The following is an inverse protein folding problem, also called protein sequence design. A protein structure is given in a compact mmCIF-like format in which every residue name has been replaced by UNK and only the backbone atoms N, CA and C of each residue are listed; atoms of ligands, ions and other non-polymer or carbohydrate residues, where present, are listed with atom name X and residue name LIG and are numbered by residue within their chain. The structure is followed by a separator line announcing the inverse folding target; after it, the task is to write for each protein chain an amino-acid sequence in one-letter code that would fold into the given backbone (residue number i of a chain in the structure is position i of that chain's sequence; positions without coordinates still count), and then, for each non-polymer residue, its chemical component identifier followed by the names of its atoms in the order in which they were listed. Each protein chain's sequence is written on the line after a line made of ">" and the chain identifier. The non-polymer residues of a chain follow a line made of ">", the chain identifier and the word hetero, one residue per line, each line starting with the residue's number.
data_IF_591639306235
#
_entry.id   IF_591639306235
#
_cell.length_a   1.000
_cell.length_b   1.000
_cell.length_c   1.000
_cell.angle_alpha   90.00
_cell.angle_beta   90.00
_cell.angle_gamma   90.00
#
_symmetry.space_group_name_H-M   'P 1'
#
loop_
_entity.id
_entity.type
_entity.pdbx_description
1 polymer ?
#
# COMPACT_ATOMS: atom_id res chain seq x y z
N UNK A 1 -13.44 13.49 11.33
CA UNK A 1 -13.15 14.31 11.01
C UNK A 1 -11.82 15.30 11.77
N UNK A 2 -10.77 15.36 11.80
CA UNK A 2 -9.99 16.22 12.47
C UNK A 2 -9.59 17.99 11.29
N UNK A 3 -9.02 18.46 11.93
CA UNK A 3 -8.69 19.58 11.35
C UNK A 3 -7.41 20.18 12.01
N UNK A 4 -5.93 20.16 10.99
CA UNK A 4 -4.71 20.72 11.69
C UNK A 4 -3.72 21.68 10.75
N UNK A 5 -3.82 22.96 11.82
CA UNK A 5 -3.80 24.26 11.22
C UNK A 5 -1.92 24.57 11.54
N UNK A 6 -1.53 25.31 10.71
CA UNK A 6 -0.36 25.98 11.37
C UNK A 6 -0.29 27.98 11.63
N UNK A 7 -0.54 28.44 12.82
CA UNK A 7 -0.91 29.53 13.36
C UNK A 7 -0.06 30.75 12.88
N UNK A 8 -0.45 31.77 11.92
CA UNK A 8 -0.12 32.52 11.25
C UNK A 8 -1.12 33.84 10.48
N UNK A 9 -0.54 34.19 9.68
CA UNK A 9 -1.06 35.08 8.42
C UNK A 9 -1.41 34.32 7.17
N UNK A 10 -0.58 32.92 6.84
CA UNK A 10 -0.72 32.29 6.30
C UNK A 10 -1.11 30.93 6.63
N UNK A 11 -2.05 31.08 7.40
CA UNK A 11 -2.54 29.82 7.85
C UNK A 11 -3.52 29.01 6.83
N UNK A 12 -2.72 27.48 6.88
CA UNK A 12 -3.34 26.93 5.86
C UNK A 12 -4.20 25.67 6.91
N UNK A 13 -5.09 25.10 6.15
CA UNK A 13 -5.93 24.37 6.92
C UNK A 13 -6.40 23.00 6.44
N UNK A 14 -5.53 21.73 7.29
CA UNK A 14 -5.65 20.30 6.13
C UNK A 14 -6.78 19.64 7.27
N UNK A 15 -7.84 19.06 6.22
CA UNK A 15 -9.44 18.26 6.84
C UNK A 15 -8.85 16.70 6.38
N UNK A 16 -8.58 16.06 7.04
CA UNK A 16 -8.38 14.45 7.42
C UNK A 16 -10.06 13.73 7.16
N UNK A 17 -10.32 12.85 6.54
CA UNK A 17 -11.19 12.46 6.56
C UNK A 17 -11.00 10.84 6.25
N UNK A 18 -11.29 9.91 7.26
CA UNK A 18 -10.87 8.77 7.31
C UNK A 18 -12.12 7.84 7.14
N UNK A 19 -11.97 6.39 5.87
CA UNK A 19 -12.94 5.59 5.77
C UNK A 19 -14.15 6.32 5.03
N UNK A 20 -14.28 7.28 3.59
CA UNK A 20 -15.76 7.78 3.08
C UNK A 20 -16.28 6.96 2.59
N UNK A 21 -15.79 5.76 2.51
CA UNK A 21 -16.61 4.88 1.38
C UNK A 21 -17.48 4.44 2.52
N UNK A 22 -17.45 4.43 4.01
CA UNK A 22 -18.03 3.65 4.90
C UNK A 22 -19.52 4.75 5.06
N UNK A 23 -18.53 5.86 4.97
CA UNK A 23 -19.65 7.36 5.34
C UNK A 23 -20.81 7.53 4.04
N UNK A 24 -20.53 7.27 3.05
CA UNK A 24 -21.02 7.62 1.92
C UNK A 24 -22.21 6.00 1.90
N UNK A 25 -21.60 5.03 1.61
CA UNK A 25 -22.33 4.01 1.42
C UNK A 25 -22.67 3.52 0.31
N UNK A 26 -24.11 3.57 0.33
CA UNK A 26 -24.92 3.55 -0.87
C UNK A 26 -25.67 5.18 -1.34
N UNK A 27 -25.43 6.10 -0.25
CA UNK A 27 -25.91 7.26 -0.41
C UNK A 27 -25.36 8.14 -1.48
N UNK A 28 -25.69 8.47 -2.70
CA UNK A 28 -24.88 9.24 -3.54
C UNK A 28 -25.52 10.63 -3.40
N UNK A 29 -26.04 11.02 -2.40
CA UNK A 29 -26.05 12.44 -1.44
C UNK A 29 -24.95 13.20 -0.60
N UNK A 30 -24.75 12.11 0.08
CA UNK A 30 -23.66 12.48 0.69
C UNK A 30 -22.23 12.51 0.13
N UNK A 31 -21.68 11.62 -1.21
CA UNK A 31 -20.78 12.42 -1.89
C UNK A 31 -20.68 13.77 -2.31
N UNK A 32 -22.51 14.44 -3.29
CA UNK A 32 -21.75 15.51 -3.51
C UNK A 32 -22.19 16.73 -2.30
N UNK A 33 -22.53 16.07 -1.36
CA UNK A 33 -22.52 17.10 -0.02
C UNK A 33 -20.79 17.44 0.37
N UNK A 34 -20.23 16.58 0.31
CA UNK A 34 -18.19 16.28 0.47
C UNK A 34 -17.81 17.30 -0.52
N UNK A 35 -18.66 16.55 -1.78
CA UNK A 35 -17.80 17.87 -2.95
C UNK A 35 -18.16 19.34 -2.79
N UNK A 36 -19.07 19.64 -2.24
CA UNK A 36 -20.08 21.17 -2.17
C UNK A 36 -19.31 21.53 -1.09
N UNK A 37 -19.08 20.88 -0.05
CA UNK A 37 -18.21 21.19 0.85
C UNK A 37 -16.75 21.70 0.68
N UNK A 38 -16.14 20.83 -0.29
CA UNK A 38 -14.90 21.03 -0.73
C UNK A 38 -14.58 22.15 -1.54
N UNK A 39 -15.55 22.06 -2.76
CA UNK A 39 -15.65 23.38 -3.77
C UNK A 39 -15.56 24.22 -2.76
N UNK A 40 -16.37 24.58 -1.71
CA UNK A 40 -16.35 25.59 -1.19
C UNK A 40 -15.66 25.94 -0.57
N UNK A 41 -14.84 25.08 0.17
CA UNK A 41 -13.26 25.46 1.10
C UNK A 41 -12.70 25.54 0.07
N UNK A 42 -12.53 25.04 -1.03
CA UNK A 42 -11.29 26.06 -1.83
C UNK A 42 -11.42 27.03 -2.60
N UNK A 43 -12.62 27.67 -2.44
CA UNK A 43 -13.31 29.25 -2.86
C UNK A 43 -12.88 29.99 -1.63
N UNK A 44 -13.45 29.67 -0.70
CA UNK A 44 -13.89 30.79 0.42
C UNK A 44 -12.09 30.68 1.37
N UNK A 45 -11.32 29.31 1.37
CA UNK A 45 -9.78 29.50 1.51
C UNK A 45 -8.83 30.67 0.50
N UNK A 46 -9.30 30.51 -0.40
CA UNK A 46 -8.51 30.64 -1.98
C UNK A 46 -7.12 29.70 -2.33
N UNK A 47 -7.82 28.68 -2.13
CA UNK A 47 -7.24 27.39 -2.10
C UNK A 47 -5.71 27.08 -0.90
N UNK A 48 -6.50 27.77 0.51
CA UNK A 48 -5.69 27.71 1.59
C UNK A 48 -5.95 26.02 2.46
N UNK A 49 -7.14 26.00 2.16
CA UNK A 49 -7.56 24.70 2.46
C UNK A 49 -7.98 23.49 1.69
N UNK A 50 -7.04 22.17 2.27
CA UNK A 50 -7.23 21.41 1.43
C UNK A 50 -7.88 20.09 2.28
N UNK A 51 -8.62 19.19 1.62
CA UNK A 51 -9.21 18.79 2.07
C UNK A 51 -8.38 16.72 1.31
N UNK A 52 -8.24 15.67 2.23
CA UNK A 52 -7.71 14.45 1.98
C UNK A 52 -8.92 13.50 2.64
N UNK A 53 -8.90 12.45 1.64
CA UNK A 53 -10.34 11.53 2.00
C UNK A 53 -9.11 10.32 2.22
N UNK A 54 -9.78 9.01 2.85
CA UNK A 54 -9.06 7.98 2.73
C UNK A 54 -10.25 6.69 2.36
N UNK A 55 -9.68 5.70 1.74
CA UNK A 55 -10.94 4.71 1.55
C UNK A 55 -10.19 3.31 1.37
N UNK A 56 -11.23 2.06 1.85
CA UNK A 56 -10.21 1.16 1.94
C UNK A 56 -10.48 0.33 0.93
N UNK A 57 -11.75 0.30 -0.35
CA UNK A 57 -11.84 -0.03 -1.38
C UNK A 57 -11.91 1.24 -2.24
N UNK A 58 -11.23 0.26 -3.67
CA UNK A 58 -11.28 1.82 -4.64
C UNK A 58 -13.22 2.12 -4.70
N UNK A 59 -12.66 3.44 -4.41
CA UNK A 59 -14.28 4.17 -4.88
C UNK A 59 -15.18 3.70 -6.09
N UNK A 60 -14.24 3.12 -7.31
CA UNK A 60 -14.77 2.54 -8.12
C UNK A 60 -15.26 1.11 -8.16
N UNK A 61 -14.60 0.25 -7.29
CA UNK A 61 -15.42 -1.36 -6.82
C UNK A 61 -16.48 -0.75 -5.94
N UNK A 62 -16.60 0.19 -4.88
CA UNK A 62 -17.97 0.61 -4.11
C UNK A 62 -19.13 0.66 -5.23
N UNK A 63 -18.63 1.48 -6.49
CA UNK A 63 -19.61 1.90 -7.06
C UNK A 63 -20.16 0.85 -8.16
N UNK A 64 -19.36 -0.48 -8.79
CA UNK A 64 -19.75 -1.30 -9.12
C UNK A 64 -21.03 -1.82 -8.89
N UNK A 65 -21.67 -1.91 -7.63
CA UNK A 65 -22.69 -2.36 -7.05
C UNK A 65 -23.82 -1.23 -7.14
N UNK A 66 -23.67 -0.21 -7.09
CA UNK A 66 -24.74 0.89 -7.54
C UNK A 66 -25.21 0.44 -8.40
N UNK A 67 -26.69 0.67 -8.90
CA UNK A 67 -27.54 0.62 -9.78
C UNK A 67 -27.01 0.96 -10.84
N UNK A 68 -27.02 0.97 -12.34
CA UNK A 68 -26.51 1.55 -13.07
C UNK A 68 -26.69 2.65 -13.37
N UNK A 69 -28.01 3.10 -13.11
CA UNK A 69 -28.64 4.49 -13.35
C UNK A 69 -28.00 5.82 -12.41
N UNK A 70 -27.54 5.03 -11.26
CA UNK A 70 -26.53 6.21 -10.49
C UNK A 70 -25.19 6.27 -10.66
N UNK A 71 -24.54 4.95 -11.37
CA UNK A 71 -22.91 5.02 -11.58
C UNK A 71 -22.61 6.41 -12.88
N UNK A 72 -23.26 6.75 -13.61
CA UNK A 72 -23.32 7.80 -14.79
C UNK A 72 -23.12 9.26 -13.90
N UNK A 73 -23.92 9.61 -13.34
CA UNK A 73 -23.79 10.84 -12.77
C UNK A 73 -22.55 10.74 -11.69
N UNK A 74 -21.76 9.52 -11.32
CA UNK A 74 -20.66 9.36 -10.08
C UNK A 74 -19.46 9.42 -10.77
N UNK A 75 -19.46 8.73 -12.28
CA UNK A 75 -18.88 8.86 -13.28
C UNK A 75 -18.49 11.04 -12.74
N UNK A 76 -19.04 11.41 -13.16
CA UNK A 76 -19.05 12.94 -13.78
C UNK A 76 -18.45 13.42 -12.19
N UNK A 77 -19.25 12.83 -11.07
CA UNK A 77 -18.63 13.42 -9.66
C UNK A 77 -17.08 13.13 -9.50
N UNK A 78 -16.33 11.94 -9.73
CA UNK A 78 -15.36 11.29 -9.81
C UNK A 78 -14.31 12.34 -10.36
N UNK A 79 -14.68 12.44 -11.66
CA UNK A 79 -13.84 13.68 -12.40
C UNK A 79 -13.49 14.82 -11.82
N UNK A 80 -14.37 15.32 -10.94
CA UNK A 80 -13.70 16.68 -10.30
C UNK A 80 -12.54 16.87 -8.71
N UNK A 81 -12.50 15.21 -8.62
CA UNK A 81 -11.55 14.61 -7.37
C UNK A 81 -9.94 14.56 -8.37
N UNK A 82 -9.34 15.80 -8.90
CA UNK A 82 -8.51 15.74 -9.83
C UNK A 82 -6.99 15.19 -9.54
N UNK A 83 -6.72 14.80 -7.78
CA UNK A 83 -5.80 14.13 -7.86
C UNK A 83 -5.92 12.84 -6.88
N UNK A 84 -5.92 11.67 -7.22
CA UNK A 84 -6.25 10.27 -6.96
C UNK A 84 -4.87 10.05 -6.50
N UNK A 85 -4.27 9.72 -5.49
CA UNK A 85 -3.49 8.92 -5.42
C UNK A 85 -4.02 7.72 -4.99
N UNK A 86 -3.34 6.73 -5.82
CA UNK A 86 -4.02 5.29 -5.23
C UNK A 86 -2.70 4.49 -4.86
N UNK A 87 -2.68 3.94 -3.65
CA UNK A 87 -1.84 3.20 -3.05
C UNK A 87 -2.27 1.58 -3.68
N UNK A 88 -1.16 1.05 -4.43
CA UNK A 88 -1.42 0.00 -5.23
C UNK A 88 -0.89 -1.21 -4.33
N UNK A 89 -0.88 -2.48 -4.53
CA UNK A 89 0.00 -3.63 -3.70
C UNK A 89 1.33 -3.02 -4.27
N UNK A 90 1.86 -2.17 -5.06
CA UNK A 90 2.75 -2.49 -5.62
C UNK A 90 4.01 -1.92 -4.84
N UNK A 91 3.37 -0.38 -3.63
CA UNK A 91 3.61 -0.09 -2.58
C UNK A 91 4.12 -0.74 -1.36
N UNK A 92 3.22 -1.93 -1.21
CA UNK A 92 3.49 -2.75 0.12
C UNK A 92 4.67 -3.23 0.25
N UNK A 93 5.70 -3.82 -1.04
CA UNK A 93 6.74 -4.24 -1.07
C UNK A 93 7.96 -3.03 -0.65
N UNK A 94 7.29 -1.87 -1.03
CA UNK A 94 8.79 -0.80 -0.89
C UNK A 94 8.29 -0.60 1.47
N UNK A 95 7.17 -0.50 1.24
CA UNK A 95 6.09 -0.35 2.74
C UNK A 95 6.99 -1.23 3.87
N UNK A 96 7.12 -3.03 3.58
CA UNK A 96 7.74 -3.79 4.03
C UNK A 96 9.35 -3.84 4.00
N UNK A 97 9.91 -3.16 3.20
CA UNK A 97 11.17 -2.50 2.91
C UNK A 97 11.83 -1.55 4.26
N UNK A 98 10.77 -0.96 3.98
CA UNK A 98 10.92 0.91 4.74
C UNK A 98 10.48 0.07 6.43
N UNK A 99 9.45 -0.10 6.83
CA UNK A 99 8.56 -0.69 7.70
C UNK A 99 9.80 -2.30 8.64
N UNK A 100 9.80 -2.92 8.30
CA UNK A 100 10.50 -4.05 8.51
C UNK A 100 11.70 -4.46 8.27
N UNK A 101 12.39 -3.91 7.28
CA UNK A 101 13.73 -4.26 6.91
C UNK A 101 14.36 -2.98 7.06
N UNK A 102 14.46 -1.96 7.25
CA UNK A 102 15.34 -0.89 7.52
C UNK A 102 16.76 -1.47 8.35
N UNK A 103 17.61 -0.90 7.40
CA UNK A 103 19.03 -1.54 8.09
C UNK A 103 19.32 -0.22 8.56
N UNK A 104 20.20 -0.76 9.78
CA UNK A 104 21.28 0.07 10.92
C UNK A 104 22.03 0.59 9.79
N UNK A 105 22.94 1.42 10.02
CA UNK A 105 24.00 2.22 8.98
C UNK A 105 25.21 1.48 9.32
N UNK A 106 25.35 0.12 10.39
CA UNK A 106 26.42 -0.11 10.66
C UNK A 106 26.32 -1.99 9.83
N UNK A 107 25.32 -2.60 9.20
CA UNK A 107 25.05 -3.40 8.49
C UNK A 107 24.90 -3.33 7.25
N UNK A 108 25.02 -1.94 6.68
CA UNK A 108 24.82 -1.49 5.15
C UNK A 108 26.24 -2.00 4.35
N UNK A 109 27.19 -2.08 4.93
CA UNK A 109 28.46 -2.16 4.46
C UNK A 109 28.83 -3.41 4.13
N UNK A 110 28.55 -4.31 5.17
CA UNK A 110 28.95 -5.57 5.61
C UNK A 110 27.61 -6.51 4.48
N UNK A 111 26.57 -6.37 4.57
CA UNK A 111 25.27 -6.16 3.07
C UNK A 111 25.89 -6.35 2.01
N UNK A 112 26.57 -5.05 1.62
CA UNK A 112 27.29 -4.71 0.27
C UNK A 112 28.37 -5.60 -0.22
N UNK A 113 29.56 -5.64 1.22
CA UNK A 113 30.57 -6.72 0.96
C UNK A 113 30.07 -8.17 0.83
N UNK A 114 28.77 -8.65 1.21
CA UNK A 114 28.69 -10.30 0.98
C UNK A 114 27.97 -10.70 -0.32
N UNK A 115 27.21 -9.12 -0.82
CA UNK A 115 26.48 -9.60 -2.16
C UNK A 115 27.78 -9.19 -3.37
N UNK A 116 29.08 -8.18 -3.00
CA UNK A 116 29.63 -8.08 -4.21
C UNK A 116 30.73 -9.56 -4.43
N UNK A 117 31.00 -10.29 -2.94
CA UNK A 117 31.53 -11.35 -3.14
C UNK A 117 30.97 -12.44 -3.54
N UNK A 118 29.11 -12.56 -4.02
CA UNK A 118 28.70 -13.66 -3.71
C UNK A 118 27.82 -13.23 -4.51
N UNK A 119 27.24 -12.39 -5.61
CA UNK A 119 26.49 -12.05 -6.27
C UNK A 119 26.58 -12.73 -7.60
N UNK A 120 26.93 -13.46 -8.17
CA UNK A 120 26.80 -14.32 -8.94
C UNK A 120 26.05 -15.70 -9.03
N UNK A 121 27.11 -16.34 -7.57
CA UNK A 121 25.93 -17.60 -7.14
C UNK A 121 24.39 -17.09 -6.78
N UNK A 122 24.24 -15.66 -5.56
CA UNK A 122 23.17 -15.11 -5.46
C UNK A 122 22.44 -15.36 -6.56
N UNK A 123 22.77 -14.58 -8.34
CA UNK A 123 21.90 -14.48 -8.97
C UNK A 123 21.47 -15.55 -9.52
N UNK A 124 22.41 -17.02 -9.99
CA UNK A 124 22.31 -18.22 -10.26
C UNK A 124 21.39 -18.59 -9.63
N UNK A 125 21.37 -19.36 -8.35
CA UNK A 125 20.79 -19.62 -7.26
C UNK A 125 19.42 -19.45 -7.33
N UNK A 126 19.09 -18.05 -7.54
CA UNK A 126 17.68 -16.97 -7.74
C UNK A 126 17.23 -17.26 -9.13
N UNK A 127 17.67 -17.93 -9.76
CA UNK A 127 17.06 -17.88 -11.56
C UNK A 127 16.26 -19.18 -11.73
N UNK A 128 15.18 -18.99 -11.81
CA UNK A 128 14.00 -19.82 -11.96
C UNK A 128 13.64 -20.24 -13.24
N UNK A 129 14.00 -21.12 -13.65
CA UNK A 129 14.11 -21.99 -15.19
C UNK A 129 12.58 -22.52 -15.19
N UNK A 130 11.97 -22.57 -16.15
CA UNK A 130 10.89 -23.52 -16.56
C UNK A 130 9.44 -23.48 -15.63
N UNK A 131 9.81 -22.24 -15.14
CA UNK A 131 8.55 -22.38 -13.68
C UNK A 131 7.09 -21.72 -14.13
N UNK A 132 7.20 -21.75 -15.77
CA UNK A 132 5.64 -21.09 -16.12
C UNK A 132 5.26 -19.72 -15.56
N UNK A 133 6.50 -19.27 -14.88
CA UNK A 133 6.05 -17.59 -14.37
C UNK A 133 7.51 -16.87 -14.18
N UNK A 134 7.84 -15.28 -14.44
CA UNK A 134 8.81 -14.62 -14.09
C UNK A 134 9.07 -14.55 -12.70
N UNK A 135 9.85 -14.61 -11.67
CA UNK A 135 10.17 -14.17 -10.44
C UNK A 135 10.76 -13.60 -10.47
N UNK A 136 10.69 -12.55 -9.69
CA UNK A 136 11.90 -11.10 -9.35
C UNK A 136 13.25 -11.92 -8.12
N UNK A 137 14.44 -11.02 -9.06
CA UNK A 137 15.41 -11.39 -8.62
C UNK A 137 16.21 -10.27 -8.31
N UNK A 138 16.96 -10.07 -7.57
CA UNK A 138 17.69 -9.20 -7.04
C UNK A 138 18.44 -8.40 -7.96
N UNK A 139 18.01 -7.05 -8.58
CA UNK A 139 18.12 -6.26 -9.84
C UNK A 139 19.77 -6.00 -9.09
N UNK A 140 20.22 -4.99 -8.17
CA UNK A 140 21.36 -4.87 -7.90
C UNK A 140 22.04 -4.96 -6.30
N UNK A 141 22.83 -4.47 -6.08
CA UNK A 141 23.83 -4.30 -4.57
C UNK A 141 22.33 -3.66 -3.74
N UNK A 142 21.66 -2.61 -4.06
CA UNK A 142 21.18 -1.67 -2.79
C UNK A 142 19.74 -2.72 -2.97
N UNK A 143 19.33 -3.61 -3.91
CA UNK A 143 18.06 -4.40 -4.01
C UNK A 143 18.47 -4.81 -2.81
N UNK A 144 19.49 -5.96 -2.85
CA UNK A 144 19.81 -7.12 -2.42
C UNK A 144 20.22 -6.58 -0.32
N UNK A 145 20.62 -5.12 -0.40
CA UNK A 145 20.66 -4.88 0.75
C UNK A 145 19.00 -4.58 1.53
N UNK A 146 17.99 -3.96 0.80
CA UNK A 146 16.89 -3.61 1.13
C UNK A 146 15.92 -4.76 1.29
N UNK A 147 15.97 -6.15 0.39
CA UNK A 147 15.31 -6.74 0.99
C UNK A 147 16.26 -7.89 1.73
N UNK A 148 17.11 -7.99 2.02
CA UNK A 148 17.54 -8.90 2.86
C UNK A 148 17.24 -8.57 4.22
N UNK A 149 16.80 -10.08 5.12
CA UNK A 149 17.24 -11.39 4.42
C UNK A 149 16.03 -12.35 3.06
N UNK A 150 15.38 -11.50 2.80
CA UNK A 150 14.27 -12.22 1.99
C UNK A 150 14.46 -11.85 0.51
N UNK A 151 14.02 -12.91 -0.54
CA UNK A 151 14.41 -12.40 -1.55
C UNK A 151 13.35 -11.86 -2.19
N UNK A 152 13.60 -11.25 -3.24
CA UNK A 152 12.15 -10.23 -4.26
C UNK A 152 11.54 -11.11 -4.43
N UNK A 153 11.42 -12.35 -4.95
CA UNK A 153 10.42 -13.65 -5.33
C UNK A 153 9.85 -13.73 -4.44
N UNK A 154 9.91 -13.91 -2.97
CA UNK A 154 9.47 -14.41 -1.79
C UNK A 154 8.04 -13.03 -1.69
N UNK A 155 8.23 -12.11 -1.99
CA UNK A 155 6.87 -11.39 -1.97
C UNK A 155 6.22 -11.40 -2.42
N UNK A 156 6.38 -11.28 -3.85
CA UNK A 156 5.51 -11.87 -5.09
C UNK A 156 4.64 -12.68 -4.56
N UNK A 157 5.71 -14.32 -4.08
CA UNK A 157 4.83 -15.62 -4.09
C UNK A 157 3.89 -15.11 -2.56
N UNK A 158 4.18 -15.00 -1.77
CA UNK A 158 3.14 -14.65 -0.51
C UNK A 158 1.87 -13.60 -0.61
N UNK A 159 2.20 -12.83 -1.56
CA UNK A 159 1.06 -12.04 -2.38
C UNK A 159 0.01 -12.87 -2.83
N UNK A 160 0.66 -13.58 -3.87
CA UNK A 160 -0.11 -15.07 -4.78
C UNK A 160 -0.86 -15.90 -4.16
N UNK A 161 -0.29 -16.35 -2.82
CA UNK A 161 -0.31 -17.33 -1.91
C UNK A 161 -2.05 -16.85 -1.17
N UNK A 162 -1.29 -15.40 -0.79
CA UNK A 162 -3.15 -14.97 0.26
C UNK A 162 -4.28 -14.18 -1.07
N UNK A 163 -3.51 -14.09 -2.78
CA UNK A 163 -4.77 -14.05 -3.61
C UNK A 163 -5.62 -15.32 -3.84
N UNK A 164 -4.90 -16.24 -3.80
CA UNK A 164 -5.25 -17.54 -3.78
C UNK A 164 -6.11 -18.58 -2.73
N UNK A 165 -5.36 -17.99 -1.55
CA UNK A 165 -6.63 -18.29 -0.64
C UNK A 165 -7.63 -17.72 -0.17
N UNK A 166 -7.68 -16.46 -0.72
CA UNK A 166 -8.88 -15.26 -1.28
C UNK A 166 -9.67 -16.06 -2.16
N UNK A 167 -9.49 -16.26 -2.63
CA UNK A 167 -10.45 -16.54 -4.33
C UNK A 167 -10.65 -17.86 -3.76
N UNK A 168 -10.21 -19.05 -3.49
CA UNK A 168 -10.62 -20.07 -2.76
C UNK A 168 -11.82 -20.16 -1.68
N UNK A 169 -11.41 -19.73 -0.91
CA UNK A 169 -11.63 -19.15 0.68
C UNK A 169 -12.88 -18.48 1.01
N UNK A 170 -14.39 -19.29 -0.01
CA UNK A 170 -15.34 -18.40 0.41
C UNK A 170 -15.92 -18.29 1.87
N UNK A 171 -15.04 -18.53 2.83
CA UNK A 171 -15.94 -18.14 4.39
C UNK A 171 -14.48 -17.66 4.82
N UNK A 172 -13.59 -17.06 4.23
CA UNK A 172 -12.22 -16.53 5.08
C UNK A 172 -12.24 -15.24 4.99
N UNK A 173 -13.53 -14.56 4.73
CA UNK A 173 -13.93 -12.84 4.64
C UNK A 173 -12.47 -12.13 5.63
N UNK A 174 -12.05 -12.57 6.79
CA UNK A 174 -11.39 -12.09 8.16
C UNK A 174 -9.91 -12.07 7.94
N UNK A 175 -9.80 -12.95 6.99
CA UNK A 175 -8.26 -13.14 7.29
C UNK A 175 -7.74 -12.42 5.88
N UNK A 176 -7.89 -11.86 5.13
CA UNK A 176 -7.91 -11.47 4.12
C UNK A 176 -7.99 -9.65 4.00
N UNK A 177 -7.86 -8.75 4.94
CA UNK A 177 -6.85 -7.83 4.92
C UNK A 177 -5.95 -7.41 4.33
N UNK A 178 -5.67 -7.97 3.15
CA UNK A 178 -4.63 -8.13 2.15
C UNK A 178 -2.98 -7.43 2.09
N UNK A 179 -2.95 -6.44 2.39
CA UNK A 179 -1.89 -5.84 2.94
C UNK A 179 -1.49 -5.57 4.46
N UNK A 180 -2.15 -5.92 5.40
CA UNK A 180 -2.21 -6.16 6.76
C UNK A 180 -1.67 -7.38 7.06
N UNK A 181 -2.38 -8.48 6.37
CA UNK A 181 -1.99 -9.84 6.46
C UNK A 181 -0.61 -10.29 6.24
N UNK A 182 -0.53 -9.70 4.85
CA UNK A 182 1.09 -9.86 4.51
C UNK A 182 2.15 -8.81 5.16
N UNK A 183 1.59 -7.75 6.02
CA UNK A 183 2.83 -7.23 6.93
C UNK A 183 2.65 -8.37 7.73
N UNK A 184 2.01 -9.05 8.50
CA UNK A 184 1.76 -9.50 9.67
C UNK A 184 3.02 -11.02 9.52
N UNK A 185 2.37 -11.55 8.30
CA UNK A 185 2.86 -12.72 7.67
C UNK A 185 4.50 -12.27 7.66
N UNK A 186 5.14 -11.51 7.07
CA UNK A 186 6.51 -10.59 6.50
C UNK A 186 6.99 -10.69 8.13
N UNK A 187 6.32 -10.07 9.24
CA UNK A 187 6.81 -9.80 10.29
C UNK A 187 7.08 -11.04 11.82
N UNK A 188 6.10 -12.21 11.40
CA UNK A 188 6.44 -13.27 12.06
C UNK A 188 7.53 -14.18 11.48
N UNK A 189 7.60 -14.12 10.44
CA UNK A 189 8.87 -14.97 9.51
C UNK A 189 10.19 -13.63 10.12
N UNK A 190 10.32 -12.52 10.01
CA UNK A 190 11.37 -11.95 10.93
C UNK A 190 11.54 -12.05 11.74
N UNK A 191 10.61 -12.18 12.85
CA UNK A 191 11.08 -12.38 14.60
C UNK A 191 11.47 -14.09 14.58
N UNK A 192 10.89 -14.78 14.16
CA UNK A 192 11.03 -16.40 13.63
C UNK A 192 12.74 -16.29 13.48
N UNK A 193 13.31 -15.53 12.17
CA UNK A 193 14.39 -15.86 11.65
C UNK A 193 14.98 -14.70 12.97
N UNK A 194 14.83 -13.99 13.14
CA UNK A 194 15.64 -13.48 14.86
C UNK A 194 15.82 -14.72 15.91
N UNK A 195 14.62 -15.12 16.37
CA UNK A 195 14.79 -16.39 17.63
C UNK A 195 15.87 -17.24 16.76
N UNK A 196 15.59 -17.50 15.95
CA UNK A 196 16.75 -19.18 15.17
C UNK A 196 17.94 -18.62 15.10
N UNK A 197 18.66 -17.24 14.96
CA UNK A 197 19.71 -16.68 15.12
C UNK A 197 20.28 -16.71 16.77
N UNK A 198 19.39 -16.61 17.32
CA UNK A 198 19.87 -16.68 18.62
C UNK A 198 20.20 -18.36 19.09
N UNK A 199 19.49 -19.22 18.69
CA UNK A 199 19.38 -20.71 18.87
C UNK A 199 21.02 -21.23 18.22
N UNK A 200 21.89 -20.29 17.64
CA UNK A 200 23.22 -20.77 17.20
C UNK A 200 24.70 -20.10 17.82
#
# INVERSE_FOLDING_TARGET
>A
MQALGITGEQHRIVFLVDEIGQFIGQDTHLMLSLQTITENLGTLCHGRAWVVVTSQEDIDAVLGEVKASKANDFSKIQGRFKTRLSLSSDNVDEVIQARLLKKKENFTDELAGIYKDKADIIKSQLSFYKVGMTFNSYKDEQDFINHYPFAPYQFQLIQKVFESIRKVGATGKHLARGERSMLDAFQTLHYKLLIRKQDF
#
